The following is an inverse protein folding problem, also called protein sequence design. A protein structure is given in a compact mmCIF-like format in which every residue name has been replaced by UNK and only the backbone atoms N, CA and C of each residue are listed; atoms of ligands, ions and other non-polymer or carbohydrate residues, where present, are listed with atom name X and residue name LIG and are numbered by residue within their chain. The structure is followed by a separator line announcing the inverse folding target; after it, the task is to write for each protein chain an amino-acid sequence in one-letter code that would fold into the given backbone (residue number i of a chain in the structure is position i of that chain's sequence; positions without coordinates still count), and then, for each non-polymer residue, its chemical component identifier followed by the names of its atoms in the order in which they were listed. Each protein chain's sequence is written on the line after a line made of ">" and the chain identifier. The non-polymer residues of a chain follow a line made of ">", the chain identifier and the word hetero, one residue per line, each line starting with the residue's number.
data_IF_117141701332
#
_entry.id   IF_117141701332
#
_cell.length_a   1.000
_cell.length_b   1.000
_cell.length_c   1.000
_cell.angle_alpha   90.00
_cell.angle_beta   90.00
_cell.angle_gamma   90.00
#
_symmetry.space_group_name_H-M   'P 1'
#
loop_
_entity.id
_entity.type
_entity.pdbx_description
1 polymer ?
#
# COMPACT_ATOMS: atom_id res chain seq x y z
N UNK A 1 7.73 13.51 21.45
CA UNK A 1 6.54 13.54 20.91
C UNK A 1 6.00 13.52 19.42
N UNK A 2 6.02 12.41 19.10
CA UNK A 2 5.32 12.62 17.66
C UNK A 2 3.87 12.82 17.48
N UNK A 3 3.19 13.60 17.47
CA UNK A 3 1.82 13.82 17.05
C UNK A 3 1.87 13.46 15.48
N UNK A 4 0.70 11.93 15.58
CA UNK A 4 -0.09 11.68 14.49
C UNK A 4 -0.79 12.41 13.86
N UNK A 5 -0.04 13.04 12.67
CA UNK A 5 -1.20 13.99 11.94
C UNK A 5 -2.72 13.17 11.36
N UNK A 6 -3.62 13.63 11.67
CA UNK A 6 -5.26 12.69 11.05
C UNK A 6 -5.39 13.02 9.74
N UNK A 7 -5.80 12.10 8.92
CA UNK A 7 -5.98 12.01 8.02
C UNK A 7 -6.44 13.23 7.06
N UNK A 8 -7.87 13.85 7.84
CA UNK A 8 -8.46 15.24 7.76
C UNK A 8 -7.21 16.34 7.44
N UNK A 9 -6.67 16.10 8.64
CA UNK A 9 -5.74 17.55 8.53
C UNK A 9 -4.23 17.22 7.87
N UNK A 10 -3.92 16.24 7.36
CA UNK A 10 -3.23 15.78 6.12
C UNK A 10 -3.70 16.29 4.50
N UNK A 11 -5.10 15.96 4.16
CA UNK A 11 -6.13 16.17 3.40
C UNK A 11 -5.89 17.91 2.96
N UNK A 12 -6.47 18.22 4.02
CA UNK A 12 -6.26 19.55 4.01
C UNK A 12 -5.10 20.41 3.82
N UNK A 13 -4.16 19.61 4.66
CA UNK A 13 -2.44 20.23 4.43
C UNK A 13 -1.80 20.29 2.83
N UNK A 14 -1.96 19.10 2.66
CA UNK A 14 -1.21 18.83 1.22
C UNK A 14 -2.66 19.06 -0.13
N UNK A 15 -3.95 19.13 0.25
CA UNK A 15 -4.73 20.02 -1.24
C UNK A 15 -4.35 20.82 -1.67
N UNK A 16 -3.49 22.15 -1.05
CA UNK A 16 -2.94 23.22 -2.20
C UNK A 16 -2.20 22.76 -2.79
N UNK A 17 -1.04 22.23 -2.20
CA UNK A 17 -0.28 21.92 -3.13
C UNK A 17 -1.05 20.53 -4.17
N UNK A 18 -1.45 20.15 -4.23
CA UNK A 18 -2.03 19.17 -5.02
C UNK A 18 -2.57 20.16 -6.60
N UNK A 19 -3.52 20.74 -6.49
CA UNK A 19 -4.07 22.08 -6.56
C UNK A 19 -2.82 22.57 -7.87
N UNK A 20 -2.28 23.03 -6.99
CA UNK A 20 -1.48 23.93 -7.51
C UNK A 20 -0.43 23.06 -8.79
N UNK A 21 0.09 22.25 -8.58
CA UNK A 21 0.89 20.89 -9.62
C UNK A 21 0.15 20.66 -10.22
N UNK A 22 -1.42 20.48 -10.20
CA UNK A 22 -2.18 20.08 -11.04
C UNK A 22 -2.30 21.21 -12.22
N UNK A 23 -2.70 22.27 -11.42
CA UNK A 23 -2.44 23.27 -12.21
C UNK A 23 -1.59 23.34 -13.33
N UNK A 24 0.02 23.91 -12.90
CA UNK A 24 1.00 24.07 -13.38
C UNK A 24 1.08 23.16 -14.44
N UNK A 25 1.12 21.50 -13.97
CA UNK A 25 1.00 20.71 -15.20
C UNK A 25 0.16 20.96 -16.33
N UNK A 26 -1.08 20.97 -16.77
CA UNK A 26 -2.46 21.78 -17.27
C UNK A 26 -1.69 22.72 -18.21
N UNK A 27 -0.85 23.61 -17.81
CA UNK A 27 -0.37 25.06 -18.00
C UNK A 27 0.84 24.95 -18.98
N UNK A 28 1.57 24.00 -18.89
CA UNK A 28 2.92 23.30 -19.33
C UNK A 28 3.98 23.77 -18.64
N UNK A 29 3.44 24.60 -17.23
CA UNK A 29 4.52 25.50 -16.12
C UNK A 29 5.12 24.27 -15.40
N UNK A 30 5.68 23.27 -15.64
CA UNK A 30 6.13 22.53 -15.15
C UNK A 30 7.09 22.44 -14.15
N UNK A 31 8.37 23.42 -14.65
CA UNK A 31 8.90 24.36 -13.66
C UNK A 31 8.95 24.65 -12.55
N UNK A 32 7.78 25.18 -12.49
CA UNK A 32 6.99 25.58 -10.89
C UNK A 32 6.68 24.61 -9.76
N UNK A 33 6.25 23.15 -10.83
CA UNK A 33 6.11 22.61 -9.74
C UNK A 33 6.99 22.02 -9.20
N UNK A 34 8.67 22.31 -9.15
CA UNK A 34 9.44 22.10 -8.05
C UNK A 34 10.02 22.75 -7.04
N UNK A 35 8.97 24.13 -6.94
CA UNK A 35 8.58 24.44 -5.61
C UNK A 35 7.87 23.91 -4.61
N UNK A 36 7.49 22.77 -4.85
CA UNK A 36 6.52 21.64 -4.20
C UNK A 36 6.86 20.65 -3.84
N UNK A 37 8.32 20.29 -4.28
CA UNK A 37 9.14 19.05 -4.47
C UNK A 37 10.68 19.60 -3.78
N UNK A 38 10.30 18.36 -2.59
CA UNK A 38 11.85 18.32 -1.71
C UNK A 38 12.76 18.31 -2.23
N UNK A 39 13.99 19.17 -1.79
CA UNK A 39 15.28 19.21 -2.37
C UNK A 39 15.66 17.54 -2.99
N UNK A 40 16.00 16.73 -2.11
CA UNK A 40 16.33 15.63 -2.03
C UNK A 40 15.09 14.45 -2.61
N UNK A 41 13.84 14.92 -3.15
CA UNK A 41 12.50 14.22 -3.51
C UNK A 41 13.65 13.18 -4.77
N UNK A 42 12.69 11.46 -5.18
CA UNK A 42 12.91 10.57 -6.44
C UNK A 42 11.62 10.92 -6.80
N UNK A 43 11.58 10.86 -8.05
CA UNK A 43 11.01 10.47 -8.72
C UNK A 43 10.91 8.77 -9.14
N UNK A 44 9.99 8.01 -8.91
CA UNK A 44 10.20 6.03 -9.91
C UNK A 44 9.07 6.52 -11.33
N UNK A 45 9.67 6.32 -12.19
CA UNK A 45 9.02 5.84 -13.61
C UNK A 45 9.51 4.47 -13.66
N UNK A 46 8.05 3.61 -13.58
CA UNK A 46 8.21 2.41 -13.11
C UNK A 46 8.53 1.58 -14.55
N UNK A 47 9.77 1.09 -14.51
CA UNK A 47 10.02 0.04 -16.20
C UNK A 47 10.93 1.12 -16.72
N UNK A 48 11.40 2.49 -16.48
CA UNK A 48 12.45 3.01 -16.81
C UNK A 48 13.30 3.50 -16.18
N UNK A 49 13.05 4.18 -14.93
CA UNK A 49 14.49 4.24 -13.95
C UNK A 49 13.70 5.49 -12.75
N UNK A 50 14.78 5.58 -11.74
CA UNK A 50 14.85 6.60 -10.64
C UNK A 50 15.42 7.73 -11.10
N UNK A 51 15.06 8.44 -10.67
CA UNK A 51 15.44 10.19 -11.12
C UNK A 51 15.50 10.73 -9.57
N UNK A 52 16.84 11.52 -9.22
CA UNK A 52 17.22 11.85 -7.88
C UNK A 52 17.12 13.64 -7.99
N UNK A 53 16.65 14.19 -6.96
CA UNK A 53 16.90 15.92 -7.01
C UNK A 53 15.93 16.63 -8.19
N UNK A 54 15.77 17.91 -7.85
CA UNK A 54 14.78 18.75 -9.12
C UNK A 54 15.34 18.55 -10.37
N UNK A 55 16.62 18.25 -10.65
CA UNK A 55 17.89 18.58 -12.24
C UNK A 55 17.47 17.23 -12.92
N UNK A 56 17.91 16.14 -12.29
CA UNK A 56 16.83 14.48 -12.95
C UNK A 56 15.57 14.63 -12.85
N UNK A 57 14.90 14.99 -12.41
CA UNK A 57 13.32 14.99 -12.43
C UNK A 57 12.87 16.00 -13.35
N UNK A 58 13.28 17.20 -13.66
CA UNK A 58 13.04 18.14 -14.22
C UNK A 58 13.32 17.78 -16.06
N UNK A 59 14.26 17.30 -16.15
CA UNK A 59 14.97 16.90 -17.43
C UNK A 59 14.14 15.09 -17.80
N UNK A 60 13.55 14.92 -17.15
CA UNK A 60 12.74 14.02 -16.97
C UNK A 60 11.16 14.09 -17.80
N UNK A 61 10.48 15.40 -16.66
CA UNK A 61 9.43 15.98 -17.08
C UNK A 61 9.02 16.51 -18.16
N UNK A 62 10.18 16.85 -18.47
CA UNK A 62 10.69 18.08 -19.73
C UNK A 62 10.43 17.12 -20.94
N UNK A 63 11.22 15.79 -20.83
CA UNK A 63 11.36 15.04 -22.00
C UNK A 63 9.76 14.44 -22.36
N UNK A 64 9.55 13.87 -21.39
CA UNK A 64 7.87 12.99 -21.10
C UNK A 64 6.88 14.25 -21.82
N UNK A 65 6.55 15.86 -21.10
CA UNK A 65 5.62 16.83 -22.31
C UNK A 65 6.01 16.79 -23.35
N UNK A 66 7.18 16.66 -23.85
CA UNK A 66 7.65 17.11 -24.84
C UNK A 66 7.44 16.02 -25.94
N UNK A 67 7.44 14.53 -25.59
CA UNK A 67 7.01 13.75 -25.95
C UNK A 67 5.82 13.19 -26.13
N UNK A 68 4.60 13.58 -25.11
CA UNK A 68 3.80 13.26 -24.78
C UNK A 68 2.57 13.91 -25.25
N UNK A 69 2.87 15.38 -25.29
CA UNK A 69 1.89 16.54 -25.43
C UNK A 69 0.27 16.33 -24.25
N UNK A 70 0.85 15.55 -22.64
CA UNK A 70 -0.29 15.36 -22.01
C UNK A 70 -1.17 16.41 -21.96
N UNK A 71 -2.50 16.07 -22.28
CA UNK A 71 -3.32 16.47 -22.42
C UNK A 71 -4.66 16.56 -21.43
N UNK A 72 -5.25 17.21 -20.75
CA UNK A 72 -6.25 16.65 -19.35
C UNK A 72 -5.83 15.35 -18.07
N UNK A 73 -4.59 15.77 -17.70
CA UNK A 73 -4.16 15.06 -16.69
C UNK A 73 -5.54 15.22 -15.51
N UNK A 74 -6.00 13.84 -14.86
CA UNK A 74 -6.61 13.55 -14.02
C UNK A 74 -6.14 12.83 -13.14
N UNK A 75 -6.60 13.55 -11.56
CA UNK A 75 -5.92 12.77 -10.19
C UNK A 75 -7.00 11.55 -9.88
N UNK A 76 -7.31 10.48 -10.64
CA UNK A 76 -7.58 9.41 -10.49
C UNK A 76 -7.70 8.95 -8.78
N UNK A 77 -8.50 9.71 -7.82
CA UNK A 77 -8.89 9.10 -6.32
C UNK A 77 -9.85 7.95 -6.53
N UNK A 78 -9.78 7.02 -5.59
CA UNK A 78 -10.86 6.07 -5.54
C UNK A 78 -11.40 6.68 -4.28
N UNK A 79 -12.46 6.66 -4.00
CA UNK A 79 -13.20 7.15 -2.92
C UNK A 79 -13.19 5.93 -1.82
N UNK A 80 -13.37 6.55 -0.35
CA UNK A 80 -13.52 5.52 0.70
C UNK A 80 -14.50 4.14 0.44
N UNK A 81 -15.50 5.01 -0.18
CA UNK A 81 -16.68 3.56 0.27
C UNK A 81 -16.38 2.29 -0.85
N UNK A 82 -15.89 2.98 -1.63
CA UNK A 82 -15.17 2.41 -3.19
C UNK A 82 -14.16 1.47 -2.78
N UNK A 83 -13.22 1.67 -2.43
CA UNK A 83 -12.31 0.93 -2.18
C UNK A 83 -12.37 -0.12 -1.10
N UNK A 84 -13.23 0.38 -0.18
CA UNK A 84 -14.02 -0.54 1.24
C UNK A 84 -14.94 -2.02 0.44
N UNK A 85 -15.65 -1.55 -0.27
CA UNK A 85 -16.35 -2.49 -0.52
C UNK A 85 -15.94 -3.33 -1.63
N UNK A 86 -14.80 -3.09 -2.43
CA UNK A 86 -14.00 -3.76 -3.58
C UNK A 86 -13.43 -4.52 -2.77
N UNK A 87 -12.12 -4.15 -1.49
CA UNK A 87 -11.57 -4.99 -0.72
C UNK A 87 -12.23 -6.06 0.48
N UNK A 88 -13.80 -5.54 0.94
CA UNK A 88 -14.24 -6.21 1.57
C UNK A 88 -14.11 -7.81 1.56
N UNK A 89 -14.91 -8.47 0.33
CA UNK A 89 -15.15 -9.46 0.18
C UNK A 89 -13.85 -10.86 0.61
N UNK A 90 -12.40 -9.70 -0.08
CA UNK A 90 -11.27 -10.65 0.09
C UNK A 90 -10.54 -10.57 1.31
N UNK A 91 -10.93 -9.48 1.94
CA UNK A 91 -10.49 -9.82 3.49
C UNK A 91 -11.53 -10.42 4.20
N UNK A 92 -12.49 -10.91 4.25
CA UNK A 92 -13.59 -11.66 4.91
C UNK A 92 -13.22 -12.65 4.41
N UNK A 93 -12.65 -13.43 3.31
CA UNK A 93 -11.99 -14.75 2.54
C UNK A 93 -10.82 -15.29 3.63
N UNK A 94 -10.14 -13.61 3.13
CA UNK A 94 -8.50 -14.08 4.11
C UNK A 94 -8.49 -14.26 5.87
N UNK A 95 -9.93 -13.83 6.30
CA UNK A 95 -10.27 -14.13 7.68
C UNK A 95 -10.37 -15.58 7.97
N UNK A 96 -11.66 -15.90 7.14
CA UNK A 96 -12.25 -17.34 7.33
C UNK A 96 -11.12 -18.25 7.00
N UNK A 97 -10.16 -18.02 5.74
CA UNK A 97 -9.19 -19.21 6.07
C UNK A 97 -8.38 -18.99 6.94
N UNK A 98 -8.22 -18.05 7.42
CA UNK A 98 -7.22 -17.95 8.45
C UNK A 98 -7.68 -18.59 9.77
N UNK A 99 -9.51 -18.58 10.22
CA UNK A 99 -9.64 -19.14 11.18
C UNK A 99 -9.84 -20.59 11.26
N UNK A 100 -10.22 -21.04 9.92
CA UNK A 100 -9.88 -22.57 9.65
C UNK A 100 -8.81 -22.81 9.60
N UNK A 101 -7.83 -22.29 9.72
CA UNK A 101 -6.17 -22.71 9.22
C UNK A 101 -5.77 -23.06 8.12
N UNK A 102 -6.80 -22.71 7.06
CA UNK A 102 -6.21 -22.97 5.26
C UNK A 102 -5.15 -22.14 4.70
N UNK A 103 -4.66 -22.18 5.24
CA UNK A 103 -3.00 -20.75 5.40
C UNK A 103 -2.86 -20.59 3.70
N UNK A 104 -3.35 -21.74 3.20
CA UNK A 104 -2.70 -21.96 1.36
C UNK A 104 -3.89 -21.37 0.08
N UNK A 105 -5.18 -21.65 1.24
CA UNK A 105 -6.05 -20.89 0.26
C UNK A 105 -5.95 -18.99 0.49
N UNK A 106 -4.99 -18.79 1.32
CA UNK A 106 -4.84 -17.29 1.23
C UNK A 106 -3.71 -16.44 0.18
N UNK A 107 -2.99 -17.69 -0.29
CA UNK A 107 -1.70 -17.26 -1.28
C UNK A 107 -2.48 -16.62 -2.68
N UNK A 108 -3.92 -17.53 -2.99
CA UNK A 108 -4.41 -16.83 -4.25
C UNK A 108 -4.51 -15.55 -3.98
N UNK A 109 -4.42 -14.54 -2.74
CA UNK A 109 -4.40 -13.02 -2.69
C UNK A 109 -3.09 -12.12 -2.70
N UNK A 110 -2.40 -12.96 -2.80
CA UNK A 110 -1.10 -12.42 -2.57
C UNK A 110 -0.77 -12.09 -4.04
N UNK A 111 0.41 -11.20 -4.47
CA UNK A 111 1.00 -10.82 -5.44
C UNK A 111 1.91 -11.46 -5.98
N UNK A 112 2.75 -12.25 -7.05
CA UNK A 112 4.03 -12.55 -7.25
C UNK A 112 5.14 -12.20 -6.64
N UNK A 113 5.33 -10.96 -6.69
CA UNK A 113 6.35 -10.09 -6.01
C UNK A 113 6.04 -9.70 -4.49
N UNK A 114 5.10 -10.23 -3.90
CA UNK A 114 4.54 -9.99 -2.47
C UNK A 114 5.78 -9.94 -1.14
N UNK A 115 5.84 -8.86 -0.70
CA UNK A 115 6.66 -8.75 0.84
C UNK A 115 5.36 -8.90 1.93
N UNK A 116 6.07 -9.03 2.93
CA UNK A 116 5.55 -9.32 4.14
C UNK A 116 6.33 -8.80 5.37
N UNK A 117 6.39 -7.80 6.06
CA UNK A 117 7.65 -7.69 7.30
C UNK A 117 6.99 -7.29 8.39
N UNK A 118 7.53 -7.67 9.29
CA UNK A 118 7.47 -7.75 10.47
C UNK A 118 8.24 -6.78 11.56
N UNK A 119 7.96 -5.22 11.60
CA UNK A 119 8.54 -4.25 12.28
C UNK A 119 9.67 -4.51 12.59
N UNK A 120 10.64 -4.05 12.48
CA UNK A 120 11.67 -4.67 14.05
C UNK A 120 12.22 -5.73 13.86
N UNK A 121 11.99 -6.47 12.91
CA UNK A 121 12.04 -8.40 12.67
C UNK A 121 12.53 -8.26 11.68
N UNK A 122 11.89 -8.53 10.89
CA UNK A 122 12.50 -9.57 9.70
C UNK A 122 10.73 -9.10 8.96
N UNK A 123 11.77 -9.36 7.07
CA UNK A 123 10.71 -9.37 5.73
C UNK A 123 10.81 -10.82 5.58
N UNK A 124 10.02 -11.03 4.42
CA UNK A 124 9.83 -12.34 3.66
C UNK A 124 9.09 -11.91 2.32
N UNK A 125 9.51 -12.93 1.28
CA UNK A 125 9.29 -12.50 -0.13
C UNK A 125 8.88 -13.92 -1.03
N UNK A 126 8.07 -12.97 -1.86
CA UNK A 126 7.76 -14.29 -2.81
C UNK A 126 6.42 -14.67 -3.11
N UNK A 127 6.04 -15.03 -4.00
CA UNK A 127 5.15 -15.77 -3.90
C UNK A 127 4.67 -17.11 -4.89
N UNK A 128 6.16 -17.58 -5.91
CA UNK A 128 5.50 -17.90 -7.20
C UNK A 128 7.39 -18.04 -7.82
N UNK A 129 8.34 -18.92 -6.80
CA UNK A 129 9.34 -19.69 -7.19
C UNK A 129 9.56 -20.85 -6.34
N UNK A 130 9.86 -22.26 -6.32
CA UNK A 130 9.44 -23.66 -5.87
C UNK A 130 9.73 -23.75 -4.61
N UNK A 131 10.88 -22.29 -4.23
CA UNK A 131 11.26 -22.36 -2.91
C UNK A 131 10.73 -21.05 -2.28
N UNK A 132 9.92 -19.97 -3.12
CA UNK A 132 9.31 -19.06 -2.16
C UNK A 132 7.64 -18.61 -1.32
N UNK A 133 7.68 -19.90 -1.40
CA UNK A 133 6.24 -19.82 -1.28
C UNK A 133 6.32 -20.46 0.49
N UNK A 134 8.16 -20.84 0.10
CA UNK A 134 8.06 -21.32 1.59
C UNK A 134 8.57 -20.66 2.64
N UNK A 135 9.02 -18.86 2.35
CA UNK A 135 8.92 -18.02 3.43
C UNK A 135 8.11 -17.44 4.03
N UNK A 136 7.02 -16.78 2.92
CA UNK A 136 5.64 -16.13 3.50
C UNK A 136 4.82 -17.50 4.60
N UNK A 137 4.89 -18.35 3.48
CA UNK A 137 3.98 -20.07 4.09
C UNK A 137 4.72 -20.26 5.31
N UNK A 138 5.72 -20.28 5.33
CA UNK A 138 6.17 -21.11 6.97
C UNK A 138 5.81 -20.24 8.16
N UNK A 139 6.44 -18.65 7.95
CA UNK A 139 5.78 -17.57 8.81
C UNK A 139 4.77 -17.80 8.90
N UNK A 140 3.47 -17.46 7.95
CA UNK A 140 1.80 -17.30 8.44
C UNK A 140 1.94 -18.96 9.36
N UNK A 141 2.44 -20.24 8.75
CA UNK A 141 2.40 -21.61 9.48
C UNK A 141 2.98 -21.30 11.01
N UNK A 142 3.89 -20.23 11.29
CA UNK A 142 4.80 -20.29 12.24
C UNK A 142 3.64 -19.49 12.93
N UNK A 143 2.98 -18.12 12.72
CA UNK A 143 2.71 -16.76 13.26
C UNK A 143 0.67 -17.75 13.91
N UNK A 144 0.23 -19.23 12.91
CA UNK A 144 -0.65 -19.16 13.47
C UNK A 144 -0.56 -20.37 14.61
N UNK A 145 0.28 -21.44 14.43
CA UNK A 145 0.55 -22.16 14.74
C UNK A 145 1.12 -21.56 16.56
N UNK A 146 1.29 -20.10 16.50
CA UNK A 146 1.95 -19.52 18.43
C UNK A 146 0.54 -18.77 18.29
N UNK A 147 -0.25 -18.32 17.51
CA UNK A 147 -1.48 -17.36 17.78
C UNK A 147 -3.07 -17.34 17.88
N UNK A 148 -2.57 -19.12 17.12
CA UNK A 148 -3.97 -19.44 16.54
C UNK A 148 -5.44 -18.36 16.92
N UNK A 149 -5.61 -17.59 15.62
CA UNK A 149 -6.39 -16.46 15.77
C UNK A 149 -7.26 -16.78 15.76
N UNK A 150 -8.38 -16.39 16.76
CA UNK A 150 -9.95 -16.30 16.15
C UNK A 150 -10.50 -15.31 16.48
N UNK A 151 -11.86 -15.35 16.37
CA UNK A 151 -12.48 -13.59 16.52
C UNK A 151 -11.87 -12.40 15.52
N UNK A 152 -11.38 -12.63 14.62
CA UNK A 152 -10.68 -11.37 14.12
C UNK A 152 -11.83 -9.94 13.37
N UNK A 153 -11.48 -8.81 14.01
CA UNK A 153 -11.79 -8.16 14.21
C UNK A 153 -11.13 -6.73 13.67
N UNK A 154 -11.50 -6.52 12.30
CA UNK A 154 -10.69 -4.90 11.61
C UNK A 154 -11.52 -3.52 12.25
N UNK A 155 -10.90 -2.92 12.94
CA UNK A 155 -10.97 -1.57 13.03
C UNK A 155 -10.52 -0.46 12.93
N UNK A 156 -10.56 1.14 12.91
CA UNK A 156 -9.88 2.08 12.42
C UNK A 156 -9.15 2.06 11.09
N UNK A 157 -10.47 1.56 10.36
CA UNK A 157 -9.47 0.86 8.87
C UNK A 157 -9.58 2.47 8.38
N UNK A 158 -8.65 2.61 7.62
CA UNK A 158 -8.02 4.37 6.93
C UNK A 158 -7.89 3.62 5.42
N UNK A 159 -8.63 3.89 4.03
CA UNK A 159 -8.52 3.53 3.00
C UNK A 159 -7.96 4.58 1.95
N UNK A 160 -6.80 4.88 1.04
CA UNK A 160 -6.63 5.43 0.32
C UNK A 160 -6.36 4.54 -0.89
N UNK A 161 -6.57 5.14 -2.33
CA UNK A 161 -5.71 4.70 -3.45
C UNK A 161 -6.10 5.57 -4.86
N UNK A 162 -5.65 4.68 -5.43
CA UNK A 162 -5.28 4.82 -7.00
C UNK A 162 -5.48 4.15 -7.84
N UNK A 163 -5.94 4.15 -9.25
CA UNK A 163 -5.91 3.04 -10.50
C UNK A 163 -4.66 1.54 -10.18
N UNK A 164 -3.39 2.45 -9.75
CA UNK A 164 -2.25 1.93 -9.74
C UNK A 164 -1.98 1.40 -7.95
N UNK A 165 -3.01 1.56 -7.12
CA UNK A 165 -2.18 0.95 -6.26
C UNK A 165 -3.61 1.17 -4.76
N UNK A 166 -3.75 0.31 -3.73
CA UNK A 166 -4.77 1.11 -2.85
C UNK A 166 -4.23 0.58 -1.32
N UNK A 167 -3.83 1.16 -0.83
CA UNK A 167 -2.68 1.62 0.47
C UNK A 167 -3.97 1.22 2.03
N UNK A 168 -3.68 0.20 2.81
CA UNK A 168 -4.24 0.62 3.73
C UNK A 168 -4.40 0.38 5.17
N UNK A 169 -4.44 1.07 6.01
CA UNK A 169 -4.23 1.04 7.24
C UNK A 169 -5.20 0.77 8.47
N UNK A 170 -4.98 -0.66 8.86
CA UNK A 170 -6.12 -0.74 9.79
C UNK A 170 -5.26 -1.57 10.99
N UNK A 171 -5.86 -1.64 12.33
CA UNK A 171 -6.33 -2.32 13.82
C UNK A 171 -6.95 -3.64 13.39
N UNK A 172 -5.79 -4.48 13.82
CA UNK A 172 -6.67 -5.94 13.90
C UNK A 172 -6.70 -6.68 15.06
N UNK A 173 -7.89 -6.93 15.84
CA UNK A 173 -7.79 -7.83 16.75
C UNK A 173 -8.29 -9.26 16.79
N UNK A 174 -7.40 -9.79 17.95
CA UNK A 174 -8.58 -11.51 17.42
C UNK A 174 -7.82 -12.02 19.27
N UNK A 175 -8.49 -13.35 18.89
CA UNK A 175 -8.10 -14.62 20.46
C UNK A 175 -7.07 -15.24 20.19
N UNK A 176 -6.34 -15.10 21.48
CA UNK A 176 -5.41 -15.84 21.08
C UNK A 176 -5.31 -17.48 22.50
N UNK A 177 -5.03 -18.34 22.32
CA UNK A 177 -4.49 -19.21 23.69
C UNK A 177 -4.10 -18.48 24.64
N UNK A 178 -3.36 -17.56 24.32
CA UNK A 178 -2.47 -16.73 25.60
C UNK A 178 -3.44 -15.27 26.42
N UNK A 179 -4.81 -15.13 25.41
CA UNK A 179 -5.86 -13.95 25.58
C UNK A 179 -5.81 -13.37 24.17
N UNK A 180 -6.50 -12.06 24.23
CA UNK A 180 -6.56 -11.33 23.65
C UNK A 180 -5.39 -10.59 23.04
N UNK A 181 -4.97 -10.66 21.74
CA UNK A 181 -4.03 -9.93 20.51
C UNK A 181 -4.40 -8.83 19.54
N UNK A 182 -3.55 -8.21 19.97
CA UNK A 182 -3.73 -6.71 18.15
C UNK A 182 -2.61 -6.73 17.45
N UNK A 183 -2.62 -6.37 16.19
CA UNK A 183 -1.86 -6.15 15.14
C UNK A 183 -2.11 -4.68 14.71
N UNK A 184 -1.32 -3.64 13.96
CA UNK A 184 -1.50 -2.79 13.39
C UNK A 184 -0.51 -3.05 12.24
N UNK A 185 -1.61 -3.06 11.13
CA UNK A 185 -1.27 -3.47 9.84
C UNK A 185 -1.52 -2.33 8.69
N UNK A 186 -0.24 -2.23 8.16
CA UNK A 186 -0.38 -1.85 6.49
C UNK A 186 -0.10 -2.35 5.49
N UNK A 187 -1.34 -2.20 4.34
CA UNK A 187 -1.20 -3.03 3.33
C UNK A 187 -0.91 -2.39 1.75
N UNK A 188 0.05 -2.69 0.83
CA UNK A 188 -0.68 -2.02 -0.41
C UNK A 188 -0.78 -3.37 -1.46
N UNK A 189 -2.06 -3.18 -1.65
CA UNK A 189 -2.69 -3.68 -2.71
C UNK A 189 -2.17 -2.98 -4.21
N UNK A 190 -2.12 -4.48 -5.54
CA UNK A 190 -1.56 -3.50 -6.81
C UNK A 190 -2.81 -4.83 -7.85
N UNK A 191 -2.72 -4.51 -8.93
CA UNK A 191 -3.35 -4.99 -9.70
C UNK A 191 -2.52 -6.31 -10.22
N UNK A 192 -2.73 -7.59 -10.57
CA UNK A 192 -2.07 -8.63 -11.06
C UNK A 192 -3.37 -9.73 -12.27
N UNK A 193 -3.10 -9.00 -13.37
CA UNK A 193 -3.98 -9.68 -14.29
C UNK A 193 -5.70 -9.51 -13.88
N UNK A 194 -5.40 -8.17 -13.62
CA UNK A 194 -7.34 -7.33 -13.52
C UNK A 194 -7.16 -7.20 -12.03
N UNK A 195 -6.36 -8.48 -11.56
CA UNK A 195 -7.57 -8.68 -9.72
C UNK A 195 -6.97 -7.88 -8.83
N UNK A 196 -7.09 -7.34 -8.06
CA UNK A 196 -6.47 -6.63 -6.21
C UNK A 196 -5.69 -7.82 -5.71
N UNK A 197 -4.02 -7.96 -5.28
CA UNK A 197 -3.60 -8.66 -4.82
C UNK A 197 -2.68 -8.07 -4.18
N UNK A 198 -2.50 -8.81 -2.27
CA UNK A 198 -1.97 -7.98 -1.10
C UNK A 198 -0.31 -8.06 -2.41
N UNK A 199 0.19 -7.02 -2.45
CA UNK A 199 1.70 -6.82 -2.81
C UNK A 199 2.29 -6.14 -1.48
N UNK A 200 2.25 -5.70 -0.39
CA UNK A 200 2.84 -5.76 0.40
C UNK A 200 1.78 -5.30 1.75
N UNK A 201 2.91 -6.60 3.21
CA UNK A 201 2.10 -6.08 4.36
C UNK A 201 3.23 -6.11 5.25
N UNK A 202 2.77 -5.12 5.94
CA UNK A 202 3.92 -4.18 6.98
C UNK A 202 2.96 -4.62 8.47
N UNK A 203 3.70 -5.06 9.50
CA UNK A 203 2.46 -5.29 10.67
C UNK A 203 3.34 -5.73 11.97
N UNK A 204 3.09 -4.82 13.05
CA UNK A 204 3.38 -4.34 14.23
C UNK A 204 2.27 -5.50 15.52
N UNK A 205 2.94 -6.54 16.29
CA UNK A 205 2.38 -6.56 17.18
C UNK A 205 2.17 -5.29 18.53
N UNK A 206 0.90 -5.21 18.81
CA UNK A 206 0.73 -4.64 20.11
C UNK A 206 0.53 -4.80 21.30
N UNK A 207 1.69 -4.76 22.24
CA UNK A 207 1.40 -5.27 23.52
C UNK A 207 0.96 -4.18 24.56
#
# INVERSE_FOLDING_TARGET
>A
LITTMKPDEARAALKPHYEALLKNMNEGKFEENFKHFHPHCAVVHRGKGAYYGKEQIGAMLKKLFEEQHPKNIKITHFQYLEIREKLKPIYEELEQNMTKGDLQANFKHLHSDCVIVQKGKEAYYGKERESYCYEIGNKMKSFFQEHQPKNIKRSKAVYYGCECCICVSVEVSFDTPKGPAKVDEHHIWRKENNDWKLYHIEYEMVH
#
